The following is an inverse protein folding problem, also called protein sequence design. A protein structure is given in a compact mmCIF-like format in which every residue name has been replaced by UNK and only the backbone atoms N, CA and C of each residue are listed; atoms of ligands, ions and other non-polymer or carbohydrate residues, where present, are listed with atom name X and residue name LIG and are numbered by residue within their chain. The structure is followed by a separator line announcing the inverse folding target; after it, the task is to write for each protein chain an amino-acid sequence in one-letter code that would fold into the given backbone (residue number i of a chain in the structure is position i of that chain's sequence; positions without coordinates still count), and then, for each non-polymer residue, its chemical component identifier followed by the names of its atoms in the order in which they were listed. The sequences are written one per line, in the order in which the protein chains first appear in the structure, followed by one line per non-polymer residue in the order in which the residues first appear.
data_IF_460285308340
#
_entry.id   IF_460285308340
#
_cell.length_a   1.000
_cell.length_b   1.000
_cell.length_c   1.000
_cell.angle_alpha   90.00
_cell.angle_beta   90.00
_cell.angle_gamma   90.00
#
_symmetry.space_group_name_H-M   'P 1'
#
loop_
_entity.id
_entity.type
_entity.pdbx_description
1 polymer ?
#
# COMPACT_ATOMS: atom_id res chain seq x y z
N UNK A 1 20.25 24.67 17.39
CA UNK A 1 20.45 23.67 17.51
C UNK A 1 20.38 22.10 16.93
N UNK A 2 21.64 21.73 16.49
CA UNK A 2 21.72 21.45 15.29
C UNK A 2 21.61 19.88 15.50
N UNK A 3 20.24 19.32 15.53
CA UNK A 3 20.21 17.30 15.54
C UNK A 3 20.97 16.72 14.23
N UNK A 4 21.60 15.94 15.27
CA UNK A 4 22.44 15.23 13.90
C UNK A 4 21.60 13.93 13.27
N UNK A 5 21.85 13.90 12.09
CA UNK A 5 21.29 12.69 11.44
C UNK A 5 22.18 11.14 11.87
N UNK A 6 21.42 10.14 12.38
CA UNK A 6 21.95 8.91 12.71
C UNK A 6 21.62 7.86 11.72
N UNK A 7 22.94 7.80 10.83
CA UNK A 7 22.57 7.07 9.67
C UNK A 7 23.07 5.83 10.54
N UNK A 8 22.11 4.61 10.65
CA UNK A 8 22.72 3.39 11.22
C UNK A 8 23.23 2.75 9.70
N UNK A 9 24.27 2.41 9.55
CA UNK A 9 25.12 0.98 8.87
C UNK A 9 24.67 -0.10 9.59
N UNK A 10 24.31 -1.02 8.69
CA UNK A 10 24.67 -2.41 8.75
C UNK A 10 25.57 -3.01 8.69
N UNK A 11 26.63 -3.33 8.94
CA UNK A 11 27.81 -3.95 8.60
C UNK A 11 27.33 -5.46 8.72
N UNK A 12 27.05 -6.13 7.63
CA UNK A 12 27.20 -7.46 7.44
C UNK A 12 28.50 -8.02 7.41
N UNK A 13 28.91 -8.59 8.47
CA UNK A 13 29.93 -9.67 8.69
C UNK A 13 30.28 -11.18 7.75
N UNK A 14 30.88 -11.10 6.78
CA UNK A 14 30.83 -12.34 6.02
C UNK A 14 31.92 -13.07 6.67
N UNK A 15 31.63 -14.10 6.89
CA UNK A 15 32.84 -15.68 7.53
C UNK A 15 32.99 -16.10 6.38
N UNK A 16 34.29 -16.22 5.44
CA UNK A 16 34.61 -16.81 4.40
C UNK A 16 35.31 -17.72 5.21
N UNK A 17 34.70 -19.28 5.27
CA UNK A 17 36.15 -20.63 5.58
C UNK A 17 36.25 -20.68 4.89
N UNK A 18 37.86 -20.36 4.63
CA UNK A 18 38.79 -20.85 3.97
C UNK A 18 39.22 -22.87 3.44
N UNK A 19 38.89 -23.34 2.75
CA UNK A 19 39.90 -24.68 3.18
C UNK A 19 40.97 -25.22 1.80
N UNK A 20 41.92 -25.04 2.77
CA UNK A 20 43.17 -25.14 2.41
C UNK A 20 43.17 -26.45 2.14
N UNK A 21 43.56 -26.64 0.68
CA UNK A 21 44.14 -28.03 0.28
C UNK A 21 45.79 -28.00 -0.97
N UNK A 22 46.45 -28.20 0.20
CA UNK A 22 47.67 -28.89 -0.59
C UNK A 22 48.05 -29.25 -1.79
N UNK A 23 49.04 -28.32 -2.42
CA UNK A 23 49.48 -29.27 -3.42
C UNK A 23 50.44 -28.72 -4.77
N UNK A 24 51.88 -28.51 -4.04
CA UNK A 24 52.70 -28.01 -5.14
C UNK A 24 53.50 -28.25 -6.33
N UNK A 25 54.09 -27.20 -6.98
CA UNK A 25 55.50 -26.81 -7.25
C UNK A 25 55.03 -25.82 -8.40
N UNK A 26 56.22 -24.52 -8.42
CA UNK A 26 57.14 -24.11 -9.45
C UNK A 26 56.67 -24.39 -10.83
N UNK A 27 56.85 -22.96 -11.96
CA UNK A 27 57.68 -21.93 -12.03
C UNK A 27 57.73 -20.43 -12.81
N UNK A 28 58.17 -19.84 -12.33
CA UNK A 28 58.80 -18.48 -13.26
C UNK A 28 57.96 -18.13 -14.46
N UNK A 29 57.08 -16.99 -13.96
CA UNK A 29 57.39 -15.39 -14.98
C UNK A 29 56.38 -14.41 -15.10
N UNK A 30 56.63 -13.22 -14.93
CA UNK A 30 56.53 -12.00 -15.31
C UNK A 30 54.95 -11.57 -15.49
N UNK A 31 54.76 -10.14 -14.54
CA UNK A 31 53.82 -9.03 -15.02
C UNK A 31 52.93 -9.12 -15.66
N UNK A 32 51.66 -8.90 -15.59
CA UNK A 32 50.70 -7.31 -16.03
C UNK A 32 49.70 -7.50 -14.49
N UNK A 33 49.68 -6.95 -14.46
CA UNK A 33 49.27 -6.10 -13.09
C UNK A 33 47.55 -5.41 -14.16
N UNK A 34 46.46 -6.59 -13.61
CA UNK A 34 44.96 -6.42 -14.17
C UNK A 34 44.31 -6.51 -13.14
N UNK A 35 43.92 -5.45 -12.31
CA UNK A 35 43.02 -4.93 -11.20
C UNK A 35 41.56 -6.22 -12.17
N UNK A 36 40.99 -6.57 -11.09
CA UNK A 36 39.90 -7.07 -11.76
C UNK A 36 38.53 -6.26 -10.73
N UNK A 37 38.42 -5.48 -11.22
CA UNK A 37 37.00 -4.69 -10.63
C UNK A 37 36.30 -5.67 -10.83
N UNK A 38 36.01 -6.73 -9.94
CA UNK A 38 34.80 -7.31 -9.29
C UNK A 38 33.79 -6.32 -9.41
N UNK A 39 32.79 -6.48 -10.31
CA UNK A 39 31.83 -5.97 -10.54
C UNK A 39 30.87 -7.11 -9.80
N UNK A 40 30.79 -6.44 -8.70
CA UNK A 40 30.03 -7.39 -7.40
C UNK A 40 28.32 -6.84 -8.18
N UNK A 41 27.63 -7.62 -9.05
CA UNK A 41 25.68 -7.77 -9.65
C UNK A 41 25.31 -7.34 -8.30
N UNK A 42 24.93 -6.09 -7.70
CA UNK A 42 24.21 -6.07 -6.76
C UNK A 42 23.15 -7.10 -6.25
N UNK A 43 23.13 -7.68 -5.74
CA UNK A 43 22.27 -9.20 -5.19
C UNK A 43 20.90 -8.99 -5.11
N UNK A 44 19.66 -9.10 -5.86
CA UNK A 44 18.91 -8.60 -5.97
C UNK A 44 17.96 -8.91 -4.44
N UNK A 45 17.39 -7.91 -4.23
CA UNK A 45 16.46 -7.75 -2.95
C UNK A 45 15.32 -8.50 -3.02
N UNK A 46 14.61 -9.70 -2.18
CA UNK A 46 13.56 -10.05 -2.55
C UNK A 46 12.64 -10.47 -1.26
N UNK A 47 12.27 -10.15 -0.45
CA UNK A 47 11.08 -9.70 0.63
C UNK A 47 10.05 -11.24 0.65
N UNK A 48 10.27 -11.70 1.80
CA UNK A 48 8.82 -12.77 2.15
C UNK A 48 7.96 -12.10 2.71
N UNK A 49 6.34 -11.87 2.74
CA UNK A 49 5.83 -11.20 4.01
C UNK A 49 4.76 -12.53 4.29
N UNK A 50 3.41 -12.50 5.46
CA UNK A 50 2.71 -13.18 5.22
C UNK A 50 1.57 -12.34 5.80
N UNK A 51 0.33 -13.08 5.69
CA UNK A 51 -0.86 -12.33 5.93
C UNK A 51 -1.89 -13.57 6.24
N UNK A 52 -2.73 -12.81 6.46
CA UNK A 52 -4.08 -13.74 7.59
C UNK A 52 -5.36 -14.18 5.89
N UNK A 53 -5.17 -13.67 4.56
CA UNK A 53 -5.48 -13.32 4.20
C UNK A 53 -5.56 -13.72 2.53
N UNK A 54 -6.02 -14.06 1.70
CA UNK A 54 -5.82 -14.46 0.46
C UNK A 54 -5.81 -12.90 -0.30
N UNK A 55 -5.44 -12.94 -1.42
CA UNK A 55 -5.81 -11.74 -2.76
C UNK A 55 -6.38 -12.37 -3.76
N UNK A 56 -8.06 -11.85 -4.04
CA UNK A 56 -8.51 -12.50 -5.41
C UNK A 56 -8.65 -11.41 -6.60
N UNK A 57 -8.44 -9.72 -5.88
CA UNK A 57 -8.50 -8.96 -6.47
C UNK A 57 -7.80 -7.72 -6.29
N UNK A 58 -7.02 -6.92 -7.18
CA UNK A 58 -5.81 -5.96 -6.98
C UNK A 58 -6.11 -4.21 -7.35
N UNK A 59 -7.74 -4.46 -7.12
CA UNK A 59 -8.56 -3.15 -7.27
C UNK A 59 -8.90 -2.31 -5.73
N UNK A 60 -8.32 -0.76 -6.87
CA UNK A 60 -8.58 0.00 -5.30
C UNK A 60 -10.03 -0.04 -4.92
N UNK A 61 -11.04 -0.19 -5.09
CA UNK A 61 -12.08 -0.39 -4.42
C UNK A 61 -12.76 -1.39 -4.16
N UNK A 62 -12.48 -1.83 -2.20
CA UNK A 62 -12.86 -2.89 -2.03
C UNK A 62 -14.23 -2.96 -1.35
N UNK A 63 -14.90 -3.88 -1.57
CA UNK A 63 -16.85 -3.98 -0.89
C UNK A 63 -16.86 -5.51 -0.48
N UNK A 64 -17.25 -5.96 0.58
CA UNK A 64 -17.92 -7.16 1.59
C UNK A 64 -18.53 -7.82 0.32
N UNK A 65 -19.04 -7.48 -1.15
CA UNK A 65 -19.20 -8.63 -2.13
C UNK A 65 -18.38 -8.60 -2.81
N UNK A 66 -17.30 -7.76 -3.10
CA UNK A 66 -15.83 -7.94 -3.83
C UNK A 66 -15.35 -9.36 -3.47
N UNK A 67 -14.91 -9.29 -1.99
CA UNK A 67 -14.50 -10.50 -1.57
C UNK A 67 -14.46 -9.94 0.04
N UNK A 68 -14.81 -11.22 0.84
CA UNK A 68 -14.52 -11.19 2.39
C UNK A 68 -13.33 -11.67 2.36
N UNK A 69 -12.23 -11.98 1.70
CA UNK A 69 -11.22 -11.87 1.86
C UNK A 69 -10.07 -10.77 1.34
N UNK A 70 -10.41 -9.70 0.51
CA UNK A 70 -9.86 -9.25 0.14
C UNK A 70 -8.99 -7.90 0.88
N UNK A 71 -9.52 -8.13 2.06
CA UNK A 71 -9.15 -6.42 2.55
C UNK A 71 -7.85 -6.41 3.45
N UNK A 72 -7.07 -7.13 3.37
CA UNK A 72 -5.56 -7.10 3.68
C UNK A 72 -5.03 -6.75 2.58
N UNK A 73 -4.86 -6.26 1.32
CA UNK A 73 -4.63 -5.84 0.01
C UNK A 73 -4.78 -4.43 0.40
N UNK A 74 -5.30 -3.94 1.12
CA UNK A 74 -5.44 -2.24 1.35
C UNK A 74 -4.71 -1.65 1.73
N UNK A 75 -3.68 -2.42 2.87
CA UNK A 75 -1.95 -1.93 3.17
C UNK A 75 -1.08 -1.97 2.22
N UNK A 76 -1.15 -2.47 0.86
CA UNK A 76 -0.61 -2.57 -0.03
C UNK A 76 -1.09 -1.73 -1.15
N UNK A 77 -2.19 -1.21 -0.99
CA UNK A 77 -2.52 -0.48 -2.28
C UNK A 77 -1.49 0.82 -2.80
N UNK A 78 -1.11 1.54 -2.19
CA UNK A 78 -0.09 2.43 -2.14
C UNK A 78 0.97 2.10 -2.97
N UNK A 79 1.51 0.47 -2.95
CA UNK A 79 2.64 0.24 -3.38
C UNK A 79 2.27 -0.39 -5.26
N UNK A 80 0.79 -0.22 -5.10
CA UNK A 80 0.49 -0.24 -6.49
C UNK A 80 -0.18 1.07 -7.40
N UNK A 81 -0.89 1.48 -6.92
CA UNK A 81 -1.43 2.66 -7.05
C UNK A 81 -1.06 4.16 -6.42
N UNK A 82 -0.90 4.77 -7.28
CA UNK A 82 -0.47 6.88 -6.59
C UNK A 82 -1.96 7.20 -6.72
N UNK A 83 -2.10 8.24 -5.77
CA UNK A 83 -3.35 9.23 -5.95
C UNK A 83 -3.39 10.54 -5.80
N UNK A 84 -3.80 11.45 -5.83
CA UNK A 84 -3.44 13.04 -6.69
C UNK A 84 -2.79 13.38 -5.61
N UNK A 85 -2.86 12.96 -4.28
CA UNK A 85 -2.19 13.39 -2.86
C UNK A 85 -1.87 12.66 -2.29
N UNK A 86 -0.79 12.61 -1.27
CA UNK A 86 -0.85 12.28 0.17
C UNK A 86 -0.15 12.80 1.09
N UNK A 87 -0.26 12.09 2.21
CA UNK A 87 0.46 13.16 3.81
C UNK A 87 1.69 12.54 3.94
N UNK A 88 2.91 13.62 3.76
CA UNK A 88 4.12 13.85 4.19
C UNK A 88 3.96 12.98 6.01
N UNK A 89 5.20 12.92 6.62
CA UNK A 89 5.52 13.06 7.46
C UNK A 89 5.09 13.89 8.45
N UNK A 90 4.58 15.01 7.98
CA UNK A 90 4.16 15.88 9.21
C UNK A 90 2.95 16.12 9.05
N UNK A 91 1.77 15.28 8.44
CA UNK A 91 0.63 15.17 8.36
C UNK A 91 -0.24 16.13 7.65
N UNK A 92 0.89 16.79 6.54
CA UNK A 92 0.09 17.76 5.42
C UNK A 92 -0.17 16.81 4.38
N UNK A 93 -1.09 17.61 3.59
CA UNK A 93 -1.76 16.91 2.19
C UNK A 93 -0.32 17.31 1.33
N UNK A 94 -0.09 16.30 0.18
CA UNK A 94 1.29 16.90 -0.96
C UNK A 94 0.80 16.21 -2.18
N UNK A 95 1.12 16.96 -3.17
CA UNK A 95 0.63 16.01 -4.40
C UNK A 95 1.39 15.28 -4.52
N UNK A 96 0.72 14.40 -5.53
CA UNK A 96 1.63 13.13 -5.86
C UNK A 96 1.70 13.07 -7.23
N UNK A 97 0.58 12.69 -7.83
CA UNK A 97 0.00 12.62 -9.30
C UNK A 97 0.14 14.45 -9.86
N UNK A 98 -0.67 15.03 -8.92
CA UNK A 98 -1.36 16.54 -8.87
C UNK A 98 -0.03 16.97 -8.42
N UNK A 99 0.54 18.42 -9.77
CA UNK A 99 0.87 18.97 -9.91
C UNK A 99 1.16 20.30 -8.82
N UNK A 100 -0.17 20.46 -9.27
CA UNK A 100 -0.76 22.04 -9.09
C UNK A 100 -2.33 21.70 -8.91
N UNK A 101 -2.77 22.43 -7.81
CA UNK A 101 -4.63 22.76 -8.11
C UNK A 101 -5.23 24.12 -7.36
N UNK A 102 -6.45 23.93 -7.83
CA UNK A 102 -7.27 25.11 -7.56
C UNK A 102 -8.42 24.80 -6.79
N UNK A 103 -9.06 25.61 -6.47
CA UNK A 103 -10.49 25.53 -5.55
C UNK A 103 -11.60 26.86 -6.12
N UNK A 104 -12.23 26.66 -6.15
CA UNK A 104 -13.34 27.76 -6.84
C UNK A 104 -13.73 28.45 -5.77
N UNK A 105 -14.09 29.93 -5.60
CA UNK A 105 -14.41 30.69 -4.54
C UNK A 105 -15.72 30.27 -3.43
N UNK A 106 -16.42 29.17 -4.21
CA UNK A 106 -17.79 28.46 -3.87
C UNK A 106 -17.36 27.18 -3.41
N UNK A 107 -15.88 26.46 -3.53
CA UNK A 107 -15.33 25.37 -2.69
C UNK A 107 -16.27 23.88 -3.48
N UNK A 108 -16.88 24.51 -4.43
CA UNK A 108 -16.95 23.37 -5.57
C UNK A 108 -17.06 22.32 -6.50
N UNK A 109 -15.73 23.27 -6.96
CA UNK A 109 -14.60 22.84 -8.57
C UNK A 109 -13.75 23.19 -7.75
N UNK A 110 -12.67 21.98 -8.11
CA UNK A 110 -11.41 21.49 -8.31
C UNK A 110 -11.01 21.29 -9.01
N UNK A 111 -9.60 21.94 -9.27
CA UNK A 111 -9.33 22.07 -10.92
C UNK A 111 -7.68 21.65 -10.67
N UNK A 112 -7.34 20.31 -10.90
CA UNK A 112 -5.59 19.65 -10.71
C UNK A 112 -5.36 19.20 -11.79
N UNK A 113 -3.86 19.86 -12.19
CA UNK A 113 -2.83 19.71 -12.84
C UNK A 113 -2.40 18.40 -12.60
N UNK A 114 -2.29 17.61 -13.56
CA UNK A 114 -1.53 15.99 -13.61
C UNK A 114 -0.30 16.20 -13.97
N UNK A 115 0.40 15.22 -13.41
CA UNK A 115 2.28 15.35 -13.97
C UNK A 115 2.39 14.69 -15.20
N UNK A 116 3.18 15.17 -15.76
CA UNK A 116 3.02 14.50 -17.61
C UNK A 116 4.03 13.28 -17.49
N UNK A 117 4.15 12.51 -18.26
CA UNK A 117 5.46 11.60 -18.41
C UNK A 117 5.05 10.38 -17.54
N UNK A 118 4.21 10.28 -16.83
CA UNK A 118 3.50 9.16 -15.93
C UNK A 118 3.43 7.65 -16.48
N UNK A 119 3.53 6.45 -16.64
CA UNK A 119 3.10 5.59 -16.93
C UNK A 119 2.36 4.64 -16.39
N UNK A 120 1.24 4.03 -16.34
CA UNK A 120 1.06 2.78 -15.58
C UNK A 120 1.63 1.31 -15.94
N UNK A 121 1.30 0.32 -15.12
CA UNK A 121 2.28 -0.39 -14.95
C UNK A 121 2.47 -1.35 -16.27
N UNK A 122 1.17 -1.25 -17.48
CA UNK A 122 0.93 -1.83 -18.35
C UNK A 122 1.98 -0.85 -19.68
N UNK A 123 2.11 -0.11 -19.14
CA UNK A 123 3.11 1.19 -20.41
C UNK A 123 1.85 2.23 -21.17
N UNK A 124 1.39 1.98 -20.44
CA UNK A 124 0.16 3.12 -21.67
C UNK A 124 -0.10 4.57 -20.46
N UNK A 125 0.35 5.52 -21.24
CA UNK A 125 0.69 7.26 -20.68
C UNK A 125 -0.84 7.49 -19.48
N UNK A 126 -0.50 8.39 -18.37
CA UNK A 126 -1.37 8.38 -17.29
C UNK A 126 -2.02 10.28 -18.34
N UNK A 127 -3.00 10.06 -17.91
CA UNK A 127 -3.96 11.13 -18.97
C UNK A 127 -4.68 12.14 -17.33
N UNK A 128 -5.27 13.00 -17.75
CA UNK A 128 -6.36 13.13 -17.30
C UNK A 128 -7.77 12.62 -17.29
N UNK A 129 -8.07 11.82 -18.46
CA UNK A 129 -8.99 10.76 -18.62
C UNK A 129 -9.11 9.69 -17.60
N UNK A 130 -7.94 9.18 -17.13
CA UNK A 130 -7.85 8.20 -16.35
C UNK A 130 -8.13 8.77 -14.74
N UNK A 131 -7.81 9.83 -14.57
CA UNK A 131 -8.17 10.49 -13.42
C UNK A 131 -9.37 10.77 -13.07
N UNK A 132 -10.13 11.37 -14.38
CA UNK A 132 -11.66 12.23 -14.21
C UNK A 132 -12.39 10.32 -14.18
N UNK A 133 -11.97 8.96 -14.98
CA UNK A 133 -13.04 8.20 -14.65
C UNK A 133 -12.60 7.35 -13.46
N UNK A 134 -11.18 7.38 -13.04
CA UNK A 134 -11.48 6.65 -11.54
C UNK A 134 -11.98 7.73 -10.64
N UNK A 135 -12.03 8.76 -10.55
CA UNK A 135 -12.66 9.45 -9.36
C UNK A 135 -14.12 9.20 -9.27
N UNK A 136 -14.94 9.19 -11.27
CA UNK A 136 -16.22 8.55 -11.28
C UNK A 136 -16.43 7.17 -10.72
N UNK A 137 -15.68 6.90 -11.23
CA UNK A 137 -16.10 5.11 -10.80
C UNK A 137 -16.14 4.75 -8.72
N UNK A 138 -15.63 5.30 -8.38
CA UNK A 138 -15.95 5.63 -6.82
C UNK A 138 -17.10 5.33 -6.59
N UNK A 139 -18.38 6.03 -6.81
CA UNK A 139 -19.51 5.87 -6.25
C UNK A 139 -20.36 4.68 -7.41
N UNK A 140 -19.81 4.63 -8.11
CA UNK A 140 -20.60 3.22 -9.13
C UNK A 140 -19.86 1.62 -8.44
N UNK A 141 -18.65 1.46 -8.58
CA UNK A 141 -18.27 0.78 -7.60
C UNK A 141 -18.14 0.37 -6.08
N UNK A 142 -18.45 1.26 -5.54
CA UNK A 142 -19.06 1.27 -4.42
C UNK A 142 -20.36 1.03 -4.04
N UNK A 143 -21.26 0.98 -4.74
CA UNK A 143 -22.78 0.83 -4.78
C UNK A 143 -23.50 1.32 -3.56
N UNK A 144 -23.78 -0.01 -2.66
CA UNK A 144 -24.87 0.64 -2.05
C UNK A 144 -24.48 0.98 -0.42
N UNK A 145 -22.42 0.99 -0.69
CA UNK A 145 -21.77 1.20 0.48
C UNK A 145 -21.06 2.26 0.21
N UNK A 146 -21.45 3.21 -1.03
CA UNK A 146 -20.76 4.52 -1.46
C UNK A 146 -20.70 5.50 -0.05
N UNK A 147 -19.87 5.81 0.57
CA UNK A 147 -19.56 6.79 1.67
C UNK A 147 -19.15 5.95 2.70
N UNK A 148 -18.66 4.76 2.54
CA UNK A 148 -18.29 4.27 4.10
C UNK A 148 -17.26 4.39 3.89
N UNK A 149 -16.16 4.79 2.89
CA UNK A 149 -14.48 5.09 2.93
C UNK A 149 -14.84 7.06 3.34
N UNK A 150 -15.80 7.72 3.44
CA UNK A 150 -15.48 8.96 3.43
C UNK A 150 -16.93 9.56 2.78
N UNK A 151 -17.03 10.89 2.82
CA UNK A 151 -17.64 11.94 2.54
C UNK A 151 -17.87 12.09 0.98
N UNK A 152 -16.88 12.27 0.09
CA UNK A 152 -16.49 12.88 -1.24
C UNK A 152 -17.33 12.32 -2.01
N UNK A 153 -17.04 10.59 -2.05
CA UNK A 153 -17.67 9.74 -3.02
C UNK A 153 -19.14 9.86 -3.31
N UNK A 154 -19.83 10.65 -2.08
CA UNK A 154 -21.23 10.68 -2.22
C UNK A 154 -22.10 12.07 -2.72
N UNK A 155 -20.72 13.18 -2.95
CA UNK A 155 -21.52 14.47 -3.40
C UNK A 155 -20.53 14.94 -4.57
N UNK A 156 -19.94 13.66 -5.11
CA UNK A 156 -19.31 13.82 -6.53
C UNK A 156 -20.36 13.90 -7.75
N UNK A 157 -20.21 15.30 -8.52
CA UNK A 157 -21.14 15.14 -9.59
C UNK A 157 -20.60 15.30 -10.78
N UNK A 158 -19.68 15.50 -10.94
CA UNK A 158 -19.17 15.38 -11.93
C UNK A 158 -17.23 15.30 -12.27
N UNK A 159 -16.70 14.93 -13.00
CA UNK A 159 -15.16 14.84 -12.97
C UNK A 159 -14.89 14.60 -14.64
N UNK A 160 -14.16 15.93 -14.82
CA UNK A 160 -13.87 16.12 -16.51
C UNK A 160 -12.49 16.39 -16.65
N UNK A 161 -12.07 15.77 -17.57
CA UNK A 161 -10.61 16.10 -18.30
C UNK A 161 -10.63 17.41 -19.54
N UNK A 162 -10.51 18.43 -19.05
CA UNK A 162 -10.59 19.48 -20.01
C UNK A 162 -9.54 19.88 -21.04
N UNK A 163 -8.43 19.14 -20.58
CA UNK A 163 -7.24 18.42 -21.25
C UNK A 163 -6.99 17.84 -21.21
N UNK A 164 -5.36 17.31 -21.97
CA UNK A 164 -4.45 15.99 -21.62
C UNK A 164 -4.42 15.92 -20.21
N UNK A 165 -3.87 16.77 -19.65
CA UNK A 165 -3.19 16.54 -17.97
C UNK A 165 -4.23 17.70 -17.15
N UNK A 166 -5.07 18.66 -17.51
CA UNK A 166 -5.95 18.35 -16.57
C UNK A 166 -7.67 18.53 -16.29
N UNK A 167 -7.81 17.75 -14.85
CA UNK A 167 -9.03 17.54 -14.59
C UNK A 167 -10.03 18.84 -13.51
N UNK A 168 -10.83 18.47 -14.22
CA UNK A 168 -12.09 19.46 -13.02
C UNK A 168 -13.14 18.45 -12.31
N UNK A 169 -13.03 18.68 -11.08
CA UNK A 169 -14.17 17.76 -10.64
C UNK A 169 -15.02 19.07 -9.54
N UNK A 170 -16.31 18.95 -10.03
CA UNK A 170 -17.26 19.20 -9.33
C UNK A 170 -17.87 18.27 -8.42
N UNK A 171 -18.47 19.38 -7.20
CA UNK A 171 -19.57 18.43 -6.20
C UNK A 171 -20.43 19.24 -5.81
N UNK A 172 -21.87 18.04 -6.07
CA UNK A 172 -23.05 19.25 -5.60
C UNK A 172 -22.64 20.53 -4.39
N UNK A 173 -21.72 19.72 -3.29
CA UNK A 173 -21.74 21.17 -2.23
C UNK A 173 -20.61 21.27 -1.95
N UNK A 174 -19.98 22.46 -1.06
CA UNK A 174 -18.44 22.72 -1.33
C UNK A 174 -17.83 21.91 0.19
N UNK A 175 -17.00 21.08 -0.01
CA UNK A 175 -15.81 20.11 0.80
C UNK A 175 -14.41 20.10 1.43
N UNK A 176 -14.40 20.98 2.17
CA UNK A 176 -12.94 21.15 2.58
C UNK A 176 -11.88 19.78 2.90
N UNK A 177 -12.33 18.95 3.31
CA UNK A 177 -11.82 17.32 3.38
C UNK A 177 -11.58 16.83 1.73
N UNK A 178 -12.28 17.68 0.49
CA UNK A 178 -11.49 16.62 -0.80
C UNK A 178 -9.99 16.42 -1.32
N UNK A 179 -9.19 16.88 -0.63
CA UNK A 179 -7.62 16.91 -1.12
C UNK A 179 -7.34 15.52 0.40
N UNK A 180 -8.03 15.74 1.13
CA UNK A 180 -7.57 14.64 2.04
C UNK A 180 -8.13 13.34 1.77
N UNK A 181 -9.29 13.47 1.51
CA UNK A 181 -9.46 11.71 0.98
C UNK A 181 -9.17 11.43 -0.57
N UNK A 182 -8.75 12.25 -1.25
CA UNK A 182 -7.62 12.07 -2.52
C UNK A 182 -6.85 11.79 -2.35
N UNK A 183 -5.93 11.53 -0.97
CA UNK A 183 -4.89 10.64 -0.78
C UNK A 183 -5.31 9.42 0.02
N UNK A 184 -6.24 8.56 -0.10
CA UNK A 184 -6.80 7.65 0.26
C UNK A 184 -6.81 6.88 -1.01
N UNK A 185 -5.84 5.55 -1.39
CA UNK A 185 -5.62 4.75 -2.34
C UNK A 185 -7.12 3.73 -2.44
N UNK A 186 -7.67 3.57 -1.31
CA UNK A 186 -9.26 3.18 -0.65
C UNK A 186 -9.83 3.84 -0.68
N UNK A 187 -10.97 4.70 -1.39
CA UNK A 187 -11.22 4.13 -2.33
C UNK A 187 -10.70 5.09 -3.57
N UNK A 188 -10.04 5.89 -3.58
CA UNK A 188 -9.71 6.73 -4.84
C UNK A 188 -7.82 6.73 -5.43
N UNK A 189 -7.06 5.73 -5.47
CA UNK A 189 -6.06 5.09 -6.02
C UNK A 189 -6.57 5.41 -7.59
N UNK A 190 -5.71 6.01 -8.59
CA UNK A 190 -5.56 6.03 -9.83
C UNK A 190 -5.78 4.95 -10.88
N UNK A 191 -6.66 4.03 -11.26
CA UNK A 191 -6.36 3.14 -12.41
C UNK A 191 -6.42 3.23 -14.21
N UNK A 192 -5.43 2.58 -14.87
CA UNK A 192 -5.97 3.17 -16.13
C UNK A 192 -7.34 3.32 -16.65
N UNK A 193 -8.14 4.15 -17.42
CA UNK A 193 -9.33 3.84 -17.68
C UNK A 193 -9.98 3.31 -18.42
N UNK A 194 -9.06 2.27 -19.20
CA UNK A 194 -8.90 1.10 -20.04
C UNK A 194 -9.54 -0.15 -19.33
N UNK A 195 -9.59 -0.42 -17.93
CA UNK A 195 -9.81 -1.06 -16.93
C UNK A 195 -11.87 -0.72 -16.48
N UNK A 196 -12.48 0.30 -17.04
CA UNK A 196 -13.40 0.39 -16.43
C UNK A 196 -14.37 0.12 -17.95
N UNK A 197 -15.70 -0.48 -17.97
CA UNK A 197 -16.21 -0.35 -18.68
C UNK A 197 -17.27 0.97 -18.85
N UNK A 198 -18.14 0.87 -20.41
CA UNK A 198 -18.72 2.38 -20.39
C UNK A 198 -19.53 2.99 -19.37
N UNK A 199 -20.22 2.39 -18.52
CA UNK A 199 -20.58 2.55 -17.27
C UNK A 199 -20.05 2.54 -16.52
N UNK A 200 -18.68 2.96 -16.09
CA UNK A 200 -17.92 3.02 -15.14
C UNK A 200 -17.63 1.84 -14.21
N UNK A 201 -18.14 0.54 -14.46
CA UNK A 201 -17.95 -0.55 -13.68
C UNK A 201 -16.29 -1.23 -14.12
N UNK A 202 -15.49 -1.52 -13.30
CA UNK A 202 -14.68 -2.26 -13.00
C UNK A 202 -14.64 -3.37 -14.03
N UNK A 203 -13.79 -3.58 -14.77
CA UNK A 203 -13.50 -4.78 -15.33
C UNK A 203 -12.88 -5.91 -14.37
N UNK A 204 -13.57 -6.38 -13.51
CA UNK A 204 -13.14 -7.60 -12.56
C UNK A 204 -12.30 -8.36 -13.07
N UNK A 205 -12.16 -8.94 -13.83
CA UNK A 205 -11.17 -10.12 -14.30
C UNK A 205 -9.77 -9.46 -14.44
N UNK A 206 -9.35 -8.42 -15.06
CA UNK A 206 -8.79 -7.68 -15.34
C UNK A 206 -7.82 -7.42 -14.36
N UNK A 207 -8.41 -7.47 -13.01
CA UNK A 207 -7.94 -6.82 -11.67
C UNK A 207 -7.63 -8.41 -10.71
N UNK A 208 -8.14 -9.35 -11.22
CA UNK A 208 -8.00 -10.89 -10.84
C UNK A 208 -5.80 -10.96 -11.13
N UNK A 209 -5.28 -10.58 -12.29
CA UNK A 209 -4.36 -11.07 -13.03
C UNK A 209 -3.48 -9.80 -12.87
N UNK A 210 -3.66 -8.68 -12.83
CA UNK A 210 -2.68 -7.61 -13.32
C UNK A 210 -3.29 -6.31 -11.88
N UNK A 211 -2.20 -6.01 -11.70
CA UNK A 211 -2.32 -3.97 -11.02
C UNK A 211 -1.96 -3.23 -12.26
N UNK A 212 -3.04 -2.10 -11.98
CA UNK A 212 -3.06 -1.14 -13.37
C UNK A 212 -3.04 0.01 -12.92
N UNK A 213 -2.18 0.54 -12.04
CA UNK A 213 -1.69 1.61 -11.49
C UNK A 213 -0.22 2.59 -11.83
N UNK A 214 0.26 3.37 -11.18
CA UNK A 214 1.37 4.11 -11.61
C UNK A 214 2.85 3.96 -10.76
N UNK A 215 1.93 2.87 -9.54
CA UNK A 215 3.17 3.08 -8.06
C UNK A 215 4.24 2.03 -8.72
N UNK A 216 5.24 1.76 -7.66
CA UNK A 216 6.55 1.26 -7.83
C UNK A 216 6.40 -0.02 -7.51
N UNK A 217 5.39 -0.51 -7.45
CA UNK A 217 5.29 -2.39 -7.74
C UNK A 217 4.35 -2.56 -8.26
N UNK A 218 3.95 -4.56 -9.11
CA UNK A 218 3.51 -4.73 -9.78
C UNK A 218 3.28 -6.15 -9.42
N UNK A 219 1.92 -6.47 -9.73
CA UNK A 219 1.78 -8.35 -9.60
C UNK A 219 2.53 -8.91 -10.73
N UNK A 220 3.03 -9.69 -10.49
CA UNK A 220 3.50 -10.57 -11.37
C UNK A 220 3.26 -11.71 -11.99
N UNK A 221 1.93 -11.68 -11.49
CA UNK A 221 1.13 -12.95 -12.73
C UNK A 221 1.30 -14.22 -12.12
N UNK A 222 1.75 -14.22 -11.23
CA UNK A 222 2.53 -16.06 -10.59
C UNK A 222 1.75 -16.23 -9.39
N UNK A 223 0.49 -16.93 -9.14
CA UNK A 223 0.46 -17.85 -7.58
C UNK A 223 -0.14 -18.92 -7.83
N UNK A 224 -0.35 -19.60 -6.47
CA UNK A 224 -0.39 -20.60 -6.60
C UNK A 224 -1.68 -21.15 -5.81
N UNK A 225 -2.22 -19.90 -5.42
CA UNK A 225 -3.55 -19.68 -4.51
C UNK A 225 -2.86 -19.67 -2.99
N UNK A 226 -1.82 -19.33 -2.84
CA UNK A 226 -1.45 -19.33 -1.10
C UNK A 226 0.01 -18.00 -1.49
N UNK A 227 0.68 -17.81 -2.31
CA UNK A 227 1.52 -16.98 -2.85
C UNK A 227 1.83 -16.18 -3.49
N UNK A 228 1.52 -14.89 -3.24
CA UNK A 228 1.04 -13.86 -4.59
C UNK A 228 2.47 -13.08 -4.34
N UNK A 229 3.25 -12.93 -5.43
CA UNK A 229 4.25 -12.31 -6.00
C UNK A 229 4.07 -10.81 -6.71
N UNK A 230 5.30 -10.20 -6.33
CA UNK A 230 5.40 -8.60 -7.05
C UNK A 230 6.81 -8.13 -7.11
N UNK A 231 6.59 -7.68 -8.11
CA UNK A 231 8.11 -7.29 -9.05
C UNK A 231 8.10 -5.39 -9.08
N UNK A 232 9.14 -4.88 -8.99
CA UNK A 232 9.47 -3.25 -9.63
C UNK A 232 8.31 -3.46 -10.75
N UNK A 233 7.53 -2.06 -10.75
CA UNK A 233 7.51 -1.75 -12.07
C UNK A 233 8.43 -1.28 -12.74
N UNK A 234 8.32 -1.87 -13.88
CA UNK A 234 9.86 -1.18 -14.59
C UNK A 234 9.42 0.71 -14.89
N UNK A 235 7.44 0.93 -15.31
CA UNK A 235 7.66 1.88 -15.75
C UNK A 235 7.40 2.99 -14.65
N UNK A 236 8.06 2.99 -13.53
CA UNK A 236 7.54 3.67 -12.10
C UNK A 236 8.39 5.02 -12.61
N UNK A 237 7.49 6.04 -12.39
CA UNK A 237 8.09 7.40 -12.68
C UNK A 237 9.28 7.92 -11.69
N UNK A 238 8.76 7.48 -10.14
CA UNK A 238 9.66 7.63 -9.11
C UNK A 238 10.90 7.00 -9.13
N UNK A 239 11.78 7.59 -7.95
CA UNK A 239 12.83 6.69 -7.58
C UNK A 239 12.54 5.20 -7.31
N UNK A 240 13.54 3.92 -8.19
CA UNK A 240 13.52 2.44 -7.75
C UNK A 240 13.40 2.56 -6.64
N UNK A 241 12.75 1.53 -6.01
CA UNK A 241 12.40 1.01 -4.39
C UNK A 241 13.88 0.32 -4.34
N UNK A 242 14.33 0.11 -3.04
CA UNK A 242 15.65 -0.93 -2.81
C UNK A 242 15.70 -1.96 -3.01
N UNK A 243 14.02 -2.76 -2.62
CA UNK A 243 14.05 -4.14 -2.64
C UNK A 243 13.21 -4.41 -4.08
N UNK A 244 13.58 -5.28 -4.82
CA UNK A 244 13.55 -5.72 -6.15
C UNK A 244 11.97 -6.70 -6.39
N UNK A 245 11.77 -7.31 -5.43
CA UNK A 245 10.25 -8.22 -5.16
C UNK A 245 10.52 -8.32 -4.38
N UNK A 246 8.88 -8.90 -3.94
CA UNK A 246 8.42 -9.61 -2.58
C UNK A 246 7.04 -10.35 -3.06
N UNK A 247 6.90 -10.89 -2.05
CA UNK A 247 5.83 -12.39 -2.22
C UNK A 247 4.78 -12.08 -0.87
N UNK A 248 3.85 -11.99 -0.45
CA UNK A 248 3.00 -12.37 0.47
C UNK A 248 2.20 -13.68 0.14
N UNK A 249 2.81 -14.25 1.18
CA UNK A 249 1.94 -15.71 1.33
C UNK A 249 1.11 -16.03 2.37
N UNK A 250 -0.22 -17.00 2.30
CA UNK A 250 -1.14 -16.93 2.79
C UNK A 250 -1.52 -17.75 4.20
N UNK A 251 -1.16 -16.95 5.05
CA UNK A 251 -0.82 -17.66 6.72
C UNK A 251 -1.98 -17.57 7.55
N UNK A 252 -2.92 -18.06 8.15
CA UNK A 252 -4.03 -17.46 8.74
C UNK A 252 -4.32 -17.43 10.21
N UNK A 253 -2.97 -17.99 10.50
CA UNK A 253 -2.50 -18.17 11.98
C UNK A 253 -1.78 -17.45 12.15
N UNK A 254 -1.94 -16.65 13.38
CA UNK A 254 -0.62 -15.48 14.09
C UNK A 254 0.64 -16.51 14.32
N UNK A 255 0.40 -17.60 15.45
CA UNK A 255 1.44 -17.78 15.37
C UNK A 255 2.59 -18.82 14.81
N UNK A 256 1.70 -19.21 13.59
CA UNK A 256 2.05 -20.09 12.60
C UNK A 256 3.14 -19.20 12.12
N UNK A 257 2.55 -17.87 11.43
CA UNK A 257 3.19 -17.07 10.88
C UNK A 257 4.90 -16.54 11.44
N UNK A 258 4.77 -16.50 13.21
CA UNK A 258 5.66 -15.77 14.09
C UNK A 258 6.78 -17.35 13.91
N UNK A 259 6.50 -18.68 13.77
CA UNK A 259 7.21 -19.40 13.13
C UNK A 259 7.67 -19.61 12.41
N UNK A 260 7.50 -19.15 11.22
CA UNK A 260 7.72 -19.16 9.60
C UNK A 260 8.86 -17.72 9.64
N UNK A 261 8.59 -16.80 10.54
CA UNK A 261 9.49 -16.00 10.61
C UNK A 261 10.80 -16.29 11.42
N UNK A 262 10.56 -17.11 12.38
CA UNK A 262 11.83 -17.85 13.52
C UNK A 262 12.72 -18.90 12.24
N UNK A 263 11.59 -19.27 11.20
CA UNK A 263 12.29 -20.31 10.56
C UNK A 263 13.12 -19.43 9.32
N UNK A 264 12.94 -18.35 9.19
CA UNK A 264 13.39 -17.29 8.02
C UNK A 264 12.58 -17.80 6.72
N UNK A 265 11.62 -17.94 6.83
CA UNK A 265 10.45 -18.53 5.62
C UNK A 265 9.68 -17.29 5.53
N UNK A 266 9.61 -16.01 6.40
CA UNK A 266 9.05 -15.03 6.55
C UNK A 266 9.91 -13.98 6.55
N UNK A 267 10.15 -12.99 6.19
CA UNK A 267 11.15 -11.99 6.66
C UNK A 267 10.35 -10.41 6.81
N UNK A 268 9.48 -10.40 7.25
CA UNK A 268 8.43 -9.19 7.41
C UNK A 268 7.11 -9.51 7.76
N UNK A 269 6.74 -9.30 8.66
CA UNK A 269 5.24 -9.00 9.31
C UNK A 269 5.10 -7.56 10.01
N UNK A 270 3.95 -7.11 9.22
CA UNK A 270 2.90 -5.67 9.75
C UNK A 270 1.61 -5.98 10.12
N UNK A 271 1.13 -4.89 11.14
CA UNK A 271 0.09 -4.97 11.44
C UNK A 271 -0.72 -5.48 12.74
N UNK A 272 -1.24 -5.06 13.47
CA UNK A 272 -2.29 -5.76 13.94
C UNK A 272 -2.92 -6.76 14.23
N UNK A 273 -3.38 -7.14 12.31
CA UNK A 273 -3.96 -8.26 12.57
C UNK A 273 -2.86 -9.56 12.40
N UNK A 274 -1.57 -9.40 12.03
CA UNK A 274 -0.88 -9.98 12.15
C UNK A 274 0.54 -10.83 13.21
N UNK A 275 0.12 -9.73 13.66
CA UNK A 275 1.21 -10.25 14.84
C UNK A 275 0.18 -9.24 16.31
N UNK A 276 0.35 -10.20 16.91
CA UNK A 276 -0.56 -9.90 18.61
C UNK A 276 0.55 -9.08 19.62
N UNK A 277 -0.12 -7.89 20.24
CA UNK A 277 0.69 -7.55 21.25
C UNK A 277 1.51 -8.33 22.15
N UNK A 278 1.34 -10.13 22.72
CA UNK A 278 2.26 -10.76 23.20
C UNK A 278 3.16 -11.68 22.17
N UNK A 279 2.94 -11.91 20.89
CA UNK A 279 4.07 -12.04 19.91
C UNK A 279 5.15 -10.94 19.68
N UNK A 280 4.58 -9.66 19.84
CA UNK A 280 5.37 -8.48 19.68
C UNK A 280 6.32 -8.16 20.62
N UNK A 281 5.53 -8.34 21.89
CA UNK A 281 6.75 -8.69 23.47
C UNK A 281 7.31 -9.40 23.31
N UNK A 282 7.22 -11.10 23.14
CA UNK A 282 8.21 -11.79 22.47
C UNK A 282 9.24 -11.84 21.73
N UNK A 283 8.71 -11.48 20.52
CA UNK A 283 9.91 -11.02 19.84
C UNK A 283 10.91 -9.59 19.78
N UNK A 284 10.70 -8.84 20.22
CA UNK A 284 11.07 -7.67 20.73
C UNK A 284 12.38 -7.98 21.90
N UNK A 285 12.31 -8.90 22.47
CA UNK A 285 12.99 -9.45 23.37
C UNK A 285 13.93 -10.89 22.59
N UNK A 286 13.41 -11.14 21.11
CA UNK A 286 14.50 -12.26 20.88
C UNK A 286 15.44 -11.84 20.17
N UNK A 287 16.92 -12.25 20.02
CA UNK A 287 17.76 -12.13 19.45
C UNK A 287 17.79 -12.45 18.12
N UNK A 288 18.33 -11.30 17.20
CA UNK A 288 17.97 -11.39 15.81
C UNK A 288 16.87 -10.74 14.96
N UNK A 289 15.71 -10.79 15.93
CA UNK A 289 14.42 -10.30 15.48
C UNK A 289 14.61 -8.53 15.70
N UNK A 290 13.77 -7.74 15.03
CA UNK A 290 13.68 -6.62 15.11
C UNK A 290 12.23 -5.97 15.59
N UNK A 291 11.43 -5.32 16.51
CA UNK A 291 10.26 -5.40 16.65
C UNK A 291 9.72 -3.66 16.65
N UNK A 292 8.91 -2.91 16.11
CA UNK A 292 8.44 -1.70 16.36
C UNK A 292 7.07 -1.72 16.10
N UNK A 293 6.79 -0.79 17.47
CA UNK A 293 5.13 -0.08 17.15
C UNK A 293 4.91 1.19 16.65
N UNK A 294 4.25 1.81 15.57
CA UNK A 294 3.99 2.86 15.90
C UNK A 294 3.20 4.11 17.18
N UNK A 295 4.21 4.91 17.81
CA UNK A 295 4.11 5.67 18.52
C UNK A 295 2.49 6.18 18.78
N UNK A 296 2.02 6.80 17.33
CA UNK A 296 0.49 7.16 16.71
C UNK A 296 0.26 6.11 16.02
N UNK A 297 -0.94 5.96 16.75
CA UNK A 297 -2.20 5.06 15.89
C UNK A 297 -3.29 6.16 15.44
N UNK A 298 -3.53 5.89 14.19
CA UNK A 298 -5.16 6.80 13.70
C UNK A 298 -6.18 5.92 13.72
N UNK A 299 -6.43 4.45 14.07
CA UNK A 299 -6.99 3.34 14.43
C UNK A 299 -8.00 3.92 15.84
N UNK A 300 -8.85 3.79 15.48
CA UNK A 300 -10.25 3.69 17.22
C UNK A 300 -10.81 2.19 16.64
N UNK A 301 -10.59 2.12 18.09
CA UNK A 301 -11.56 0.54 18.66
C UNK A 301 -12.75 1.31 19.46
N UNK A 302 -14.16 1.19 18.86
CA UNK A 302 -15.05 1.76 19.49
C UNK A 302 -16.36 0.21 19.62
N UNK A 303 -17.11 0.65 20.45
CA UNK A 303 -18.45 -0.54 20.88
C UNK A 303 -19.59 0.11 20.20
N UNK A 304 -19.60 -0.24 19.01
CA UNK A 304 -21.38 0.14 18.63
C UNK A 304 -22.87 -0.76 19.20
N UNK A 305 -23.44 -0.13 19.82
CA UNK A 305 -24.94 -0.58 19.93
C UNK A 305 -25.58 -0.53 18.79
N UNK A 306 -26.51 -1.95 18.96
CA UNK A 306 -27.51 -2.28 17.77
C UNK A 306 -28.88 -1.59 18.97
N UNK A 307 -29.33 0.11 17.95
CA UNK A 307 -30.39 0.22 18.90
C UNK A 307 -31.85 -0.48 18.34
N UNK A 308 -31.55 -0.95 17.83
CA UNK A 308 -33.03 -2.10 17.41
C UNK A 308 -33.15 -3.09 18.13
N UNK A 309 -32.26 -3.70 19.06
CA UNK A 309 -32.04 -4.34 20.16
C UNK A 309 -33.22 -4.43 20.91
N UNK A 310 -33.46 -5.49 21.57
CA UNK A 310 -34.97 -5.48 22.60
C UNK A 310 -33.83 -4.86 24.10
N UNK A 311 -32.34 -5.57 24.36
CA UNK A 311 -31.40 -4.74 24.78
C UNK A 311 -30.46 -3.99 25.01
N UNK A 312 -30.43 -3.74 23.73
CA UNK A 312 -29.22 -2.48 23.75
C UNK A 312 -30.22 -1.07 23.55
N UNK A 313 -31.49 -1.34 22.92
CA UNK A 313 -32.73 -0.25 22.43
C UNK A 313 -32.92 0.79 24.02
N UNK A 314 -32.47 0.15 25.01
CA UNK A 314 -32.77 0.56 26.75
C UNK A 314 -31.38 1.51 26.79
N UNK A 315 -31.66 2.63 27.31
CA UNK A 315 -30.46 3.53 27.30
C UNK A 315 -29.93 3.28 28.62
N UNK A 316 -30.42 2.34 29.47
CA UNK A 316 -29.76 2.82 30.72
C UNK A 316 -28.54 1.58 30.65
N UNK A 317 -28.81 0.11 29.49
CA UNK A 317 -27.91 -0.56 29.60
C UNK A 317 -26.84 -0.17 29.02
N UNK A 318 -26.52 0.79 27.95
CA UNK A 318 -25.61 1.18 26.81
C UNK A 318 -25.07 1.80 28.16
N UNK A 319 -25.55 2.75 28.96
CA UNK A 319 -24.52 3.53 30.19
C UNK A 319 -23.73 2.85 30.76
N UNK A 320 -24.48 1.38 31.42
CA UNK A 320 -24.10 0.78 32.76
C UNK A 320 -22.35 0.26 31.60
N UNK A 321 -22.91 -0.37 30.59
CA UNK A 321 -21.63 -1.21 29.95
C UNK A 321 -20.69 -0.35 29.63
N UNK A 322 -20.67 0.93 29.13
CA UNK A 322 -20.22 2.12 28.70
C UNK A 322 -18.93 2.49 30.17
N UNK A 323 -19.89 2.49 31.13
CA UNK A 323 -19.29 3.12 32.80
C UNK A 323 -18.72 1.58 33.10
N UNK A 324 -18.91 0.31 32.36
CA UNK A 324 -18.06 -1.04 32.76
C UNK A 324 -16.55 -1.37 32.28
N UNK A 325 -16.74 -0.48 31.14
CA UNK A 325 -15.15 -0.44 30.17
C UNK A 325 -14.37 0.43 31.04
N UNK A 326 -13.11 -0.10 31.05
CA UNK A 326 -12.13 1.03 31.45
C UNK A 326 -11.44 2.04 30.71
N UNK A 327 -11.53 2.91 30.47
CA UNK A 327 -10.86 4.37 29.38
C UNK A 327 -9.58 4.40 29.73
N UNK A 328 -8.95 3.68 30.21
CA UNK A 328 -7.39 4.45 31.31
C UNK A 328 -6.59 3.20 30.93
N UNK A 329 -7.44 1.80 30.30
CA UNK A 329 -6.48 0.73 30.84
C UNK A 329 -5.85 0.38 29.31
#
# INVERSE_FOLDING_TARGET
MRLKRIAAMLTAAVMAVSLAACGGNTDTNTESSQNPQENAEAQAVHLNLAESWGFEYFYTIITPEVSSSSYDITYYLTSFYDTLFEYNSEGEVVGVLAEDWSMSEDGKTYTFQIKQGIKFSDGSDLTAEDVAKSILAVPVNLGQYNGSYGRLSTIIEDAVATDEYTVELHLTQPYYNTLRELCLANPFGIVSSEQFNEDLTAKQESFRSATYGTGPYMYAGDNDGQTWNFVRNPNYWGDAPEVDSFSIKYIPDNDAKILAMQNGEVDFLSGIKNVSAESYAQMEQTDGFGAQADEKSLQTYYVGYNLNSEIFGDQVVREAISSAIDKDA
#
